data_IF_538477313792
#
_entry.id   IF_538477313792
#
_cell.length_a   1.000
_cell.length_b   1.000
_cell.length_c   1.000
_cell.angle_alpha   90.00
_cell.angle_beta   90.00
_cell.angle_gamma   90.00
#
_symmetry.space_group_name_H-M   'P 1'
#
loop_
_entity.id
_entity.type
_entity.pdbx_description
1 polymer ?
#
# COMPACT_ATOMS: atom_id res chain seq x y z
N UNK A 1 -66.15 67.89 -50.43
CA UNK A 1 -66.62 66.63 -49.80
C UNK A 1 -65.23 66.03 -48.90
N UNK A 2 -65.26 65.68 -48.19
CA UNK A 2 -64.05 65.44 -47.21
C UNK A 2 -64.68 64.00 -45.76
N UNK A 3 -63.81 62.58 -46.82
CA UNK A 3 -63.95 61.47 -46.60
C UNK A 3 -63.11 61.80 -45.49
N UNK A 4 -63.16 61.47 -43.98
CA UNK A 4 -62.76 60.88 -42.80
C UNK A 4 -62.48 59.48 -42.78
N UNK A 5 -60.62 59.39 -42.94
CA UNK A 5 -60.20 57.92 -42.27
C UNK A 5 -60.01 57.83 -40.94
N UNK A 6 -60.85 57.16 -40.28
CA UNK A 6 -60.39 56.21 -39.04
C UNK A 6 -59.60 55.25 -38.78
N UNK A 7 -58.54 55.40 -38.15
CA UNK A 7 -57.41 54.58 -37.88
C UNK A 7 -57.51 53.63 -36.51
N UNK A 8 -57.54 52.15 -37.07
CA UNK A 8 -57.21 51.37 -36.22
C UNK A 8 -56.49 51.02 -35.29
N UNK A 9 -56.40 50.89 -33.95
CA UNK A 9 -55.78 50.36 -33.06
C UNK A 9 -54.35 49.13 -33.13
N UNK A 10 -53.24 49.14 -33.19
CA UNK A 10 -53.24 47.62 -33.03
C UNK A 10 -53.06 47.24 -31.41
N UNK A 11 -53.69 46.18 -31.05
CA UNK A 11 -53.77 45.67 -29.98
C UNK A 11 -52.21 44.58 -29.44
N UNK A 12 -51.81 45.32 -28.32
CA UNK A 12 -50.29 44.28 -28.00
C UNK A 12 -50.84 42.97 -27.14
N UNK A 13 -50.35 41.98 -27.57
CA UNK A 13 -50.48 40.60 -27.54
C UNK A 13 -49.27 40.39 -26.57
N UNK A 14 -49.39 40.73 -25.20
CA UNK A 14 -48.21 40.31 -24.07
C UNK A 14 -47.78 38.74 -23.99
N UNK A 15 -46.54 38.14 -24.42
CA UNK A 15 -46.54 36.99 -24.77
C UNK A 15 -45.75 36.55 -23.37
N UNK A 16 -46.64 36.01 -22.64
CA UNK A 16 -46.13 35.80 -21.26
C UNK A 16 -44.99 34.38 -20.99
N UNK A 17 -43.72 34.32 -21.28
CA UNK A 17 -42.74 33.28 -21.47
C UNK A 17 -42.63 32.94 -19.98
N UNK A 18 -43.15 31.86 -20.26
CA UNK A 18 -42.40 30.52 -18.43
C UNK A 18 -41.45 30.40 -18.84
N UNK A 19 -40.54 30.86 -17.96
CA UNK A 19 -39.34 30.09 -18.33
C UNK A 19 -39.44 29.10 -16.53
N UNK A 20 -38.91 27.69 -17.42
CA UNK A 20 -38.58 26.58 -16.87
C UNK A 20 -37.49 26.51 -16.46
N UNK A 21 -37.35 26.54 -15.12
CA UNK A 21 -35.80 26.40 -14.20
C UNK A 21 -35.96 25.09 -14.51
N UNK A 22 -35.46 24.17 -14.90
CA UNK A 22 -34.86 22.65 -14.48
C UNK A 22 -33.52 23.05 -13.52
N UNK A 23 -34.00 22.54 -12.20
CA UNK A 23 -32.78 21.93 -11.54
C UNK A 23 -32.09 20.64 -11.86
N UNK A 24 -31.53 20.67 -12.93
CA UNK A 24 -30.35 19.70 -12.60
C UNK A 24 -29.86 19.49 -11.60
N UNK A 25 -30.46 18.56 -10.75
CA UNK A 25 -29.88 18.17 -9.33
C UNK A 25 -28.75 16.86 -9.90
N UNK A 26 -27.29 17.74 -9.72
CA UNK A 26 -26.53 16.23 -9.55
C UNK A 26 -26.43 15.69 -8.50
N UNK A 27 -26.74 14.41 -8.65
CA UNK A 27 -26.43 13.88 -7.27
C UNK A 27 -24.89 13.30 -7.71
N UNK A 28 -24.09 14.12 -6.80
CA UNK A 28 -22.43 13.40 -6.77
C UNK A 28 -23.22 11.85 -6.16
N UNK A 29 -22.32 10.91 -7.02
CA UNK A 29 -22.65 9.57 -6.77
C UNK A 29 -21.31 9.88 -5.73
N UNK A 30 -21.55 9.27 -4.43
CA UNK A 30 -20.96 9.19 -3.63
C UNK A 30 -19.86 8.14 -4.09
N UNK A 31 -18.85 8.22 -3.67
CA UNK A 31 -17.77 6.52 -4.23
C UNK A 31 -17.66 5.89 -3.12
N UNK A 32 -16.96 5.21 -2.86
CA UNK A 32 -16.89 3.48 -2.60
C UNK A 32 -17.14 4.13 -0.60
N UNK A 33 -17.76 3.92 -0.29
CA UNK A 33 -17.81 4.00 1.03
C UNK A 33 -16.97 3.18 2.20
N UNK A 34 -15.66 3.05 1.89
CA UNK A 34 -15.02 2.30 3.11
C UNK A 34 -15.26 2.54 4.52
N UNK A 35 -15.27 1.62 5.34
CA UNK A 35 -15.77 1.49 6.71
C UNK A 35 -14.85 0.48 7.88
N UNK A 36 -14.42 0.86 8.80
CA UNK A 36 -14.25 -0.40 9.85
C UNK A 36 -15.47 -1.23 9.72
N UNK A 37 -14.99 -2.43 9.44
CA UNK A 37 -16.52 -3.51 10.05
C UNK A 37 -15.56 -4.27 11.28
N UNK A 38 -14.98 -4.54 10.91
CA UNK A 38 -14.01 -5.53 12.08
C UNK A 38 -12.87 -4.71 13.33
N UNK A 39 -13.15 -4.93 14.37
CA UNK A 39 -11.85 -4.97 15.15
C UNK A 39 -11.45 -5.89 16.12
N UNK A 40 -10.21 -6.10 15.75
CA UNK A 40 -10.15 -8.02 16.80
C UNK A 40 -8.66 -7.91 17.49
N UNK A 41 -9.24 -8.00 18.69
CA UNK A 41 -7.97 -8.25 19.68
C UNK A 41 -7.09 -9.36 18.82
N UNK A 42 -5.64 -9.16 18.73
CA UNK A 42 -4.81 -9.98 18.69
C UNK A 42 -4.15 -9.99 19.81
N UNK A 43 -3.24 -11.41 19.81
CA UNK A 43 -2.54 -11.52 21.10
C UNK A 43 -0.77 -10.73 20.50
N UNK A 44 -0.25 -9.86 21.52
CA UNK A 44 1.51 -9.83 21.53
C UNK A 44 1.03 -8.18 21.57
N UNK A 45 2.26 -7.83 22.56
CA UNK A 45 2.59 -6.55 23.06
C UNK A 45 3.79 -5.73 22.05
N UNK A 46 4.35 -6.87 20.77
CA UNK A 46 5.76 -6.06 20.38
C UNK A 46 5.22 -5.11 19.01
N UNK A 47 5.88 -4.28 18.11
CA UNK A 47 5.69 -3.76 17.50
C UNK A 47 5.64 -4.75 16.21
N UNK A 48 5.33 -4.15 15.16
CA UNK A 48 4.68 -4.67 13.80
C UNK A 48 5.38 -4.16 12.65
N UNK A 49 4.95 -4.47 11.23
CA UNK A 49 5.54 -3.94 10.23
C UNK A 49 4.70 -4.57 8.95
N UNK A 50 5.07 -5.01 7.97
CA UNK A 50 4.39 -5.93 6.57
C UNK A 50 3.35 -6.50 7.18
N UNK A 51 2.36 -6.27 6.14
CA UNK A 51 1.33 -7.49 6.16
C UNK A 51 1.17 -8.17 4.58
N UNK A 52 1.04 -8.78 4.68
CA UNK A 52 0.70 -9.93 3.28
C UNK A 52 0.10 -11.05 3.42
N UNK A 53 -1.17 -10.71 2.16
CA UNK A 53 -2.21 -11.38 2.42
C UNK A 53 -1.67 -12.51 1.26
N UNK A 54 -2.66 -13.51 1.55
CA UNK A 54 -2.32 -14.68 0.32
C UNK A 54 -3.30 -15.10 -0.56
N UNK A 55 -2.96 -14.70 -1.67
CA UNK A 55 -3.78 -14.77 -2.70
C UNK A 55 -4.32 -16.24 -2.83
N UNK A 56 -5.94 -16.06 -2.96
CA UNK A 56 -6.40 -17.60 -2.83
C UNK A 56 -6.37 -18.70 -1.78
N UNK A 57 -5.53 -17.99 -0.52
CA UNK A 57 -5.56 -18.56 0.58
C UNK A 57 -5.98 -18.29 1.70
N UNK A 58 -6.85 -17.38 2.13
CA UNK A 58 -7.55 -16.82 3.01
C UNK A 58 -7.22 -16.39 4.05
N UNK A 59 -5.91 -16.49 4.06
CA UNK A 59 -4.53 -16.16 5.26
C UNK A 59 -4.05 -14.65 5.01
N UNK A 60 -3.87 -14.27 6.12
CA UNK A 60 -3.38 -12.61 6.52
C UNK A 60 -1.98 -13.37 7.38
N UNK A 61 -0.99 -12.84 7.03
CA UNK A 61 0.35 -12.91 7.07
C UNK A 61 0.81 -11.80 8.11
N UNK A 62 1.03 -11.44 9.19
CA UNK A 62 1.50 -10.12 10.11
C UNK A 62 3.02 -10.34 10.98
N UNK A 63 3.71 -9.20 10.18
CA UNK A 63 4.89 -8.93 10.94
C UNK A 63 4.99 -8.79 12.47
N UNK A 64 5.35 -9.47 12.96
CA UNK A 64 4.88 -9.06 14.51
C UNK A 64 6.04 -9.10 15.61
N UNK A 65 7.19 -8.08 15.97
CA UNK A 65 8.04 -8.26 16.48
C UNK A 65 9.36 -9.53 16.12
N UNK A 66 9.27 -10.57 16.84
CA UNK A 66 10.28 -11.36 16.63
C UNK A 66 9.13 -12.74 15.99
N UNK A 67 8.14 -12.67 15.58
CA UNK A 67 7.55 -13.32 14.90
C UNK A 67 6.19 -13.13 13.87
N UNK A 68 6.18 -13.85 12.87
CA UNK A 68 5.02 -14.13 12.18
C UNK A 68 3.40 -14.13 12.44
N UNK A 69 2.77 -13.47 12.96
CA UNK A 69 1.50 -13.92 13.03
C UNK A 69 0.50 -14.73 11.86
N UNK A 70 -0.32 -14.99 11.58
CA UNK A 70 -0.86 -15.74 10.53
C UNK A 70 -2.72 -16.10 11.36
N UNK A 71 -3.35 -14.92 10.23
CA UNK A 71 -4.63 -14.69 10.89
C UNK A 71 -5.49 -15.79 9.45
N UNK A 72 -6.77 -16.66 10.18
CA UNK A 72 -7.47 -16.70 9.29
C UNK A 72 -8.87 -16.38 8.94
N UNK A 73 -8.56 -15.34 8.07
CA UNK A 73 -9.62 -13.77 7.57
C UNK A 73 -11.13 -14.36 7.19
N UNK A 74 -10.93 -15.55 6.85
CA UNK A 74 -13.03 -15.65 7.37
C UNK A 74 -13.34 -16.05 8.60
N UNK A 75 -12.76 -16.59 9.57
CA UNK A 75 -12.51 -16.55 11.19
C UNK A 75 -12.27 -15.16 11.73
N UNK A 76 -11.85 -14.33 11.07
CA UNK A 76 -10.71 -13.22 12.27
C UNK A 76 -10.18 -13.79 13.23
N UNK A 77 -9.45 -14.80 13.33
CA UNK A 77 -9.02 -15.67 14.46
C UNK A 77 -7.32 -15.83 14.29
N UNK A 78 -6.17 -16.39 14.69
CA UNK A 78 -4.67 -16.90 14.95
C UNK A 78 -5.31 -18.07 14.19
N UNK A 79 -4.38 -18.50 13.24
CA UNK A 79 -4.41 -19.78 12.00
C UNK A 79 -3.27 -20.33 12.77
N UNK A 80 -1.89 -19.69 13.33
CA UNK A 80 -1.13 -19.78 13.70
C UNK A 80 0.27 -19.18 13.23
N UNK A 81 1.21 -19.31 13.46
CA UNK A 81 2.59 -18.63 14.33
C UNK A 81 3.72 -19.19 13.69
N UNK A 82 5.10 -18.35 12.98
CA UNK A 82 6.61 -18.43 12.50
C UNK A 82 7.03 -18.21 13.43
N UNK A 83 7.63 -19.06 14.45
CA UNK A 83 8.10 -17.98 15.64
C UNK A 83 9.92 -17.99 15.39
N UNK A 84 10.82 -17.43 16.11
CA UNK A 84 12.03 -17.05 16.12
C UNK A 84 12.22 -16.04 14.12
N UNK A 85 11.82 -15.21 14.49
CA UNK A 85 11.76 -14.38 13.10
C UNK A 85 12.48 -13.00 13.98
N UNK A 86 13.64 -12.73 14.65
CA UNK A 86 14.24 -11.36 15.69
C UNK A 86 14.15 -10.11 14.38
N UNK A 87 13.05 -9.10 14.55
CA UNK A 87 12.96 -8.07 13.96
C UNK A 87 12.79 -8.11 12.56
N UNK A 88 11.80 -8.62 12.35
CA UNK A 88 10.84 -9.31 11.14
C UNK A 88 10.11 -8.02 10.64
N UNK A 89 10.11 -7.83 9.26
CA UNK A 89 9.91 -6.70 8.30
C UNK A 89 8.83 -7.52 7.35
N UNK A 90 9.30 -8.22 6.69
CA UNK A 90 8.46 -8.20 5.67
C UNK A 90 8.22 -9.97 5.22
N UNK A 91 7.17 -10.41 4.21
CA UNK A 91 6.70 -11.88 3.96
C UNK A 91 6.33 -11.67 2.87
N UNK A 92 7.15 -12.54 1.86
CA UNK A 92 6.86 -13.32 0.69
C UNK A 92 6.50 -14.62 -0.08
N UNK A 93 5.64 -14.96 -0.23
CA UNK A 93 4.68 -16.11 -0.85
C UNK A 93 5.41 -16.60 -2.54
N UNK A 94 5.36 -17.71 -2.06
CA UNK A 94 5.96 -18.39 -3.25
C UNK A 94 4.99 -19.45 -3.71
N UNK A 95 3.27 -19.34 -3.81
CA UNK A 95 2.40 -20.51 -3.22
C UNK A 95 2.39 -21.51 -4.64
N UNK A 96 3.16 -21.46 -5.81
CA UNK A 96 3.53 -22.56 -7.01
C UNK A 96 5.20 -23.36 -6.18
N UNK A 97 5.42 -22.61 -5.34
CA UNK A 97 6.95 -23.89 -5.10
C UNK A 97 5.99 -24.24 -3.29
N UNK A 98 5.43 -23.44 -3.11
CA UNK A 98 4.42 -24.06 -1.59
C UNK A 98 5.44 -23.31 -0.11
N UNK A 99 6.28 -22.61 -0.55
CA UNK A 99 7.38 -21.78 0.36
C UNK A 99 6.79 -20.34 0.77
N UNK A 100 7.08 -19.65 1.75
CA UNK A 100 7.43 -18.22 2.14
C UNK A 100 8.23 -18.54 2.49
N UNK A 101 8.73 -16.21 2.61
CA UNK A 101 10.23 -16.07 2.99
C UNK A 101 9.88 -14.86 3.86
N UNK A 102 10.66 -14.49 4.94
CA UNK A 102 10.62 -13.33 5.81
C UNK A 102 11.85 -12.86 5.88
N UNK A 103 12.10 -11.55 5.51
CA UNK A 103 12.96 -10.83 6.46
C UNK A 103 13.15 -10.59 7.24
N UNK A 104 14.17 -10.91 8.29
CA UNK A 104 14.54 -10.92 9.83
C UNK A 104 15.56 -10.17 9.94
N UNK A 105 15.41 -8.47 10.10
CA UNK A 105 16.11 -7.17 9.61
C UNK A 105 17.38 -7.77 10.91
N UNK A 106 16.99 -8.02 12.22
CA UNK A 106 17.89 -8.15 13.28
C UNK A 106 19.06 -8.97 13.41
N UNK A 107 18.38 -10.34 12.84
CA UNK A 107 19.23 -11.44 12.45
C UNK A 107 20.14 -11.14 10.95
N UNK A 108 19.71 -10.37 10.18
CA UNK A 108 19.95 -10.66 8.84
C UNK A 108 19.97 -11.59 8.21
N UNK A 109 19.17 -12.23 8.00
CA UNK A 109 18.48 -13.49 7.54
C UNK A 109 17.52 -13.38 6.89
N UNK A 110 17.04 -14.11 6.00
CA UNK A 110 15.97 -14.67 5.21
C UNK A 110 14.93 -16.02 5.64
N UNK A 111 14.46 -15.87 6.77
CA UNK A 111 13.77 -17.07 7.40
C UNK A 111 13.05 -17.91 6.13
N UNK A 112 12.95 -19.38 5.26
CA UNK A 112 12.06 -19.99 4.45
C UNK A 112 11.12 -20.55 5.58
N UNK A 113 10.21 -20.57 5.28
CA UNK A 113 8.94 -21.82 5.39
C UNK A 113 8.23 -22.79 4.82
N UNK A 114 7.74 -23.58 5.05
CA UNK A 114 6.98 -24.48 4.34
C UNK A 114 4.90 -23.84 4.93
N UNK A 115 5.20 -22.95 3.45
CA UNK A 115 3.31 -22.24 3.54
C UNK A 115 2.57 -23.20 3.76
N UNK A 116 2.02 -24.74 3.91
CA UNK A 116 1.10 -25.05 4.61
C UNK A 116 1.19 -25.75 5.84
N UNK A 117 2.69 -26.10 6.54
CA UNK A 117 2.41 -26.22 8.19
C UNK A 117 2.92 -25.33 8.56
N UNK A 118 3.53 -23.94 8.01
CA UNK A 118 3.96 -22.83 8.70
C UNK A 118 5.53 -23.52 9.50
N UNK A 119 5.92 -24.04 9.15
CA UNK A 119 7.36 -25.35 9.71
C UNK A 119 8.53 -23.89 8.96
N UNK A 120 9.41 -23.57 10.20
CA UNK A 120 10.56 -23.36 9.68
C UNK A 120 11.40 -24.55 8.64
N UNK A 121 12.22 -23.92 7.83
CA UNK A 121 12.62 -24.70 6.64
C UNK A 121 14.29 -24.61 6.66
N UNK A 122 14.60 -23.22 6.47
CA UNK A 122 15.83 -22.97 6.14
C UNK A 122 16.36 -21.38 6.79
N UNK A 123 17.71 -21.10 6.94
CA UNK A 123 18.07 -19.46 7.05
C UNK A 123 18.92 -19.34 6.22
N UNK A 124 18.89 -18.03 5.16
CA UNK A 124 19.54 -17.90 4.26
C UNK A 124 20.31 -16.29 4.52
N UNK A 125 21.49 -16.42 5.31
CA UNK A 125 22.23 -14.88 5.41
C UNK A 125 22.20 -14.40 4.06
N UNK A 126 21.83 -12.61 4.17
CA UNK A 126 22.09 -11.53 3.41
C UNK A 126 23.19 -11.39 3.04
N UNK A 127 23.52 -10.80 2.17
CA UNK A 127 23.97 -10.37 1.04
C UNK A 127 24.55 -8.33 1.78
N UNK A 128 23.76 -7.93 2.76
CA UNK A 128 23.63 -6.08 3.30
C UNK A 128 23.03 -6.45 4.51
N UNK A 129 22.73 -5.70 5.07
CA UNK A 129 22.43 -5.13 6.94
C UNK A 129 21.08 -5.05 6.75
N UNK A 130 20.47 -5.28 7.74
CA UNK A 130 18.78 -5.35 7.68
C UNK A 130 17.78 -5.16 7.00
N UNK A 131 17.77 -6.44 6.14
CA UNK A 131 16.83 -6.92 5.26
C UNK A 131 15.50 -6.65 5.80
N UNK A 132 14.73 -5.58 4.85
CA UNK A 132 13.47 -5.26 5.30
C UNK A 132 12.49 -5.34 4.17
N UNK A 133 11.98 -4.64 3.12
CA UNK A 133 11.30 -5.14 2.14
C UNK A 133 11.84 -6.25 1.76
N UNK A 134 10.73 -7.38 1.32
CA UNK A 134 10.88 -8.72 0.49
C UNK A 134 9.57 -9.04 -0.53
N UNK A 135 10.14 -9.90 -1.65
CA UNK A 135 9.41 -10.32 -2.58
C UNK A 135 9.64 -11.15 -3.31
N UNK A 136 8.62 -12.13 -3.72
CA UNK A 136 8.69 -13.24 -4.99
C UNK A 136 8.55 -12.56 -6.03
N UNK A 137 9.44 -13.01 -7.02
CA UNK A 137 9.24 -12.61 -8.44
C UNK A 137 8.89 -13.96 -9.32
N UNK A 138 7.68 -13.83 -9.51
CA UNK A 138 7.19 -15.43 -10.28
C UNK A 138 7.84 -15.37 -11.53
N UNK A 139 7.78 -14.39 -12.61
CA UNK A 139 8.62 -14.61 -13.68
C UNK A 139 10.08 -15.10 -13.63
N UNK A 140 10.78 -15.04 -12.49
CA UNK A 140 12.06 -15.13 -12.68
C UNK A 140 12.95 -16.21 -11.54
N UNK A 141 11.66 -17.06 -10.84
CA UNK A 141 11.62 -18.07 -9.56
C UNK A 141 12.44 -17.24 -9.09
N UNK A 142 12.64 -16.25 -8.27
CA UNK A 142 13.67 -15.31 -7.12
C UNK A 142 12.86 -14.65 -6.54
N UNK A 143 13.44 -14.73 -5.04
CA UNK A 143 13.52 -13.46 -3.85
C UNK A 143 14.30 -12.56 -4.08
N UNK A 144 13.54 -11.31 -3.72
CA UNK A 144 14.63 -10.61 -3.17
C UNK A 144 14.47 -9.97 -1.54
N UNK A 145 15.06 -9.55 -1.04
CA UNK A 145 15.36 -8.63 -0.01
C UNK A 145 15.74 -7.88 -0.45
N UNK A 146 15.38 -6.19 -0.04
CA UNK A 146 15.78 -5.10 0.08
C UNK A 146 16.31 -4.39 1.34
N UNK A 147 17.94 -4.42 1.37
CA UNK A 147 18.83 -4.19 2.89
C UNK A 147 18.75 -2.67 2.95
N UNK A 148 17.84 -2.26 4.07
CA UNK A 148 17.84 -0.49 4.44
C UNK A 148 19.27 -0.26 4.08
N UNK A 149 19.76 -0.76 5.52
CA UNK A 149 21.22 -0.09 5.90
C UNK A 149 22.47 -0.94 5.11
N UNK A 150 22.15 -2.31 4.00
CA UNK A 150 23.42 -2.46 3.19
C UNK A 150 22.95 -1.16 2.16
N UNK A 151 21.86 -0.87 1.84
CA UNK A 151 21.38 -0.21 0.53
C UNK A 151 22.05 -1.07 -0.64
N UNK A 152 21.83 -2.28 -0.60
CA UNK A 152 21.32 -3.00 -1.90
C UNK A 152 20.31 -4.12 -1.68
N UNK A 153 20.16 -5.34 -2.86
CA UNK A 153 19.19 -6.11 -2.76
C UNK A 153 20.23 -7.22 -2.88
N UNK A 154 19.30 -8.01 -1.85
CA UNK A 154 20.05 -9.78 -2.12
C UNK A 154 19.23 -10.54 -2.42
N UNK A 155 19.38 -11.18 -3.74
CA UNK A 155 19.03 -12.18 -4.88
C UNK A 155 18.96 -13.61 -4.50
N UNK A 156 17.74 -14.56 -4.05
CA UNK A 156 17.78 -15.83 -3.99
C UNK A 156 17.00 -16.44 -4.64
N UNK A 157 17.74 -17.61 -5.73
CA UNK A 157 16.65 -18.53 -6.45
C UNK A 157 16.02 -19.62 -4.96
N UNK A 158 15.18 -19.37 -5.78
CA UNK A 158 13.99 -19.74 -4.63
C UNK A 158 13.48 -20.93 -4.78
N UNK A 159 14.65 -22.13 -5.79
CA UNK A 159 14.05 -23.21 -6.08
C UNK A 159 15.16 -24.55 -5.05
N UNK A 160 16.63 -23.21 -5.45
CA UNK A 160 17.73 -24.18 -4.18
C UNK A 160 17.48 -23.35 -2.92
N UNK A 161 17.19 -22.24 -2.70
CA UNK A 161 17.29 -21.10 -1.17
C UNK A 161 18.96 -21.48 -1.58
N UNK A 162 19.24 -20.20 -2.48
CA UNK A 162 20.71 -19.96 -2.54
C UNK A 162 20.90 -18.96 -3.09
N UNK A 163 21.81 -17.70 -2.41
CA UNK A 163 21.63 -16.38 -2.78
C UNK A 163 22.54 -16.73 -4.08
N UNK A 164 22.05 -16.05 -5.03
CA UNK A 164 22.80 -15.59 -6.27
C UNK A 164 23.35 -14.54 -6.58
N UNK A 165 23.38 -13.52 -6.21
CA UNK A 165 23.75 -12.49 -6.00
C UNK A 165 23.71 -11.26 -5.08
N UNK A 166 24.24 -9.98 -5.19
CA UNK A 166 23.72 -8.63 -4.75
C UNK A 166 23.61 -8.06 -6.01
N UNK A 167 22.27 -6.76 -5.56
CA UNK A 167 22.26 -5.58 -6.62
C UNK A 167 22.89 -4.18 -6.00
N UNK A 168 23.23 -3.57 -6.10
CA UNK A 168 23.82 -2.54 -5.02
C UNK A 168 23.01 -1.47 -5.83
N UNK A 169 22.55 -0.44 -4.57
CA UNK A 169 21.56 0.31 -5.17
C UNK A 169 21.82 1.56 -4.84
N UNK A 170 23.21 1.96 -4.08
CA UNK A 170 23.62 3.41 -3.23
C UNK A 170 22.57 4.15 -2.63
N UNK A 171 21.26 3.88 -2.50
CA UNK A 171 20.42 4.39 -1.73
C UNK A 171 20.08 3.59 -0.90
N UNK A 172 18.95 3.90 0.06
CA UNK A 172 18.24 3.38 0.91
C UNK A 172 17.02 3.33 0.43
N UNK A 173 17.01 1.24 0.03
CA UNK A 173 15.64 1.29 -0.50
C UNK A 173 14.40 0.63 0.41
N UNK A 174 13.24 0.79 -0.04
CA UNK A 174 11.91 0.90 0.82
C UNK A 174 10.97 -0.42 0.53
N UNK A 175 9.91 0.11 -0.05
CA UNK A 175 8.89 -0.99 -0.67
C UNK A 175 9.49 -1.36 -1.62
N UNK A 176 9.12 -2.38 -2.24
CA UNK A 176 9.38 -3.11 -4.17
C UNK A 176 7.94 -3.69 -4.46
N UNK A 177 7.89 -3.63 -5.98
CA UNK A 177 7.04 -4.71 -6.45
C UNK A 177 6.92 -4.82 -7.91
N UNK A 178 6.89 -5.92 -7.96
CA UNK A 178 7.02 -6.71 -9.42
C UNK A 178 6.35 -6.47 -10.47
N UNK A 179 6.47 -6.23 -11.32
CA UNK A 179 5.36 -6.43 -12.54
C UNK A 179 4.81 -7.68 -13.05
N UNK A 180 5.83 -8.64 -12.96
CA UNK A 180 5.62 -10.23 -13.34
C UNK A 180 6.16 -10.35 -14.88
N UNK A 181 6.78 -9.56 -15.27
CA UNK A 181 7.05 -9.51 -16.80
C UNK A 181 8.58 -8.98 -17.25
N UNK A 182 9.70 -9.34 -15.97
CA UNK A 182 11.08 -8.85 -15.71
C UNK A 182 11.60 -7.73 -15.09
N UNK A 183 10.67 -6.74 -14.61
CA UNK A 183 10.76 -6.00 -14.40
C UNK A 183 10.25 -5.37 -12.90
N UNK A 184 11.07 -5.05 -11.47
CA UNK A 184 11.27 -4.86 -10.45
C UNK A 184 11.41 -3.88 -10.10
N UNK A 185 9.89 -2.84 -9.45
CA UNK A 185 10.54 -1.28 -9.08
C UNK A 185 10.39 -1.30 -7.60
N UNK A 186 11.42 -0.56 -7.13
CA UNK A 186 11.86 0.10 -5.97
C UNK A 186 11.93 1.43 -5.55
N UNK A 187 10.85 1.53 -4.51
CA UNK A 187 11.73 3.25 -3.51
C UNK A 187 12.56 2.98 -3.05
N UNK A 188 13.20 4.49 -3.24
CA UNK A 188 14.45 4.71 -2.91
C UNK A 188 14.41 5.81 -1.94
N UNK A 189 14.45 5.91 -0.71
CA UNK A 189 13.70 6.43 0.40
C UNK A 189 14.65 7.81 0.27
N UNK A 190 15.95 7.86 0.74
CA UNK A 190 16.64 9.13 0.91
C UNK A 190 16.84 9.70 -0.40
N UNK A 191 16.63 9.06 -1.61
CA UNK A 191 17.33 9.73 -2.72
C UNK A 191 15.73 10.31 -3.36
N UNK A 192 14.60 10.20 -3.07
CA UNK A 192 13.39 10.73 -3.63
C UNK A 192 13.07 10.24 -4.79
N UNK A 193 13.21 8.72 -5.09
CA UNK A 193 13.64 7.96 -6.68
C UNK A 193 13.16 7.00 -6.58
N UNK A 194 12.88 6.15 -7.78
CA UNK A 194 12.40 5.32 -8.14
C UNK A 194 13.48 4.08 -8.86
N UNK A 195 13.93 3.11 -8.16
CA UNK A 195 14.90 1.96 -9.04
C UNK A 195 14.07 1.16 -10.03
N UNK A 196 14.46 0.68 -11.14
CA UNK A 196 13.95 -0.43 -11.86
C UNK A 196 14.72 -1.77 -12.21
N UNK A 197 14.91 -2.54 -11.71
CA UNK A 197 15.54 -3.56 -11.47
C UNK A 197 15.28 -4.70 -12.61
N UNK A 198 16.45 -5.21 -13.38
CA UNK A 198 15.96 -6.37 -14.06
C UNK A 198 16.21 -7.86 -12.98
N UNK A 199 15.55 -8.44 -13.21
CA UNK A 199 15.58 -9.86 -12.05
C UNK A 199 16.31 -11.16 -12.69
N UNK A 200 16.53 -11.08 -13.80
CA UNK A 200 17.06 -11.88 -14.24
C UNK A 200 18.81 -11.39 -14.68
N UNK A 201 19.09 -10.23 -15.04
CA UNK A 201 20.77 -9.75 -14.74
C UNK A 201 21.16 -9.70 -13.36
N UNK A 202 20.20 -9.15 -12.35
CA UNK A 202 20.40 -8.30 -11.30
C UNK A 202 21.21 -7.69 -11.16
N UNK A 203 20.27 -6.49 -12.22
CA UNK A 203 20.65 -5.19 -11.83
C UNK A 203 20.03 -4.07 -11.93
N UNK A 204 20.23 -2.84 -11.63
CA UNK A 204 19.47 -1.58 -11.80
C UNK A 204 19.58 -1.37 -13.95
N UNK A 205 18.65 -1.04 -13.87
CA UNK A 205 18.55 -0.84 -15.36
C UNK A 205 18.41 0.79 -15.54
N UNK A 206 17.60 1.64 -14.31
CA UNK A 206 17.18 2.96 -14.33
C UNK A 206 16.92 3.52 -13.45
N UNK A 207 16.66 4.56 -12.87
CA UNK A 207 16.88 4.91 -11.64
C UNK A 207 15.70 6.85 -12.09
N UNK A 208 14.76 6.66 -11.79
CA UNK A 208 13.40 8.20 -11.76
C UNK A 208 13.41 8.40 -10.73
N UNK A 209 14.09 10.30 -10.64
CA UNK A 209 13.66 11.15 -9.11
C UNK A 209 11.83 10.98 -9.00
N UNK A 210 11.24 10.76 -8.31
CA UNK A 210 9.48 11.04 -8.08
C UNK A 210 9.38 12.36 -7.71
N UNK A 211 9.36 13.22 -8.70
CA UNK A 211 9.19 14.81 -8.57
C UNK A 211 8.05 14.83 -7.65
N UNK A 212 8.34 16.14 -6.51
CA UNK A 212 7.45 16.31 -5.50
C UNK A 212 6.77 15.09 -4.55
N UNK A 213 7.20 14.08 -4.31
CA UNK A 213 7.63 13.14 -3.34
C UNK A 213 9.11 13.22 -2.28
N UNK A 214 8.78 13.40 -1.20
CA UNK A 214 9.52 13.40 -0.37
C UNK A 214 9.89 11.69 0.69
N UNK A 215 10.92 11.16 0.54
CA UNK A 215 10.85 9.79 1.92
C UNK A 215 9.80 8.83 0.83
N UNK A 216 10.26 8.20 -0.13
CA UNK A 216 9.18 7.04 -0.83
C UNK A 216 9.07 6.27 0.12
N UNK A 217 8.35 5.32 0.88
CA UNK A 217 7.85 4.55 1.02
C UNK A 217 7.27 3.55 0.77
N UNK A 218 5.98 3.19 0.81
CA UNK A 218 4.63 1.95 -0.08
C UNK A 218 4.89 2.48 -1.35
N UNK A 219 4.52 1.05 -2.28
CA UNK A 219 4.73 1.36 -3.55
C UNK A 219 3.75 0.38 -4.19
N UNK A 220 2.89 0.68 -4.34
CA UNK A 220 1.62 -0.12 -5.35
C UNK A 220 1.57 0.12 -6.99
N UNK A 221 1.37 -1.38 -7.83
CA UNK A 221 1.41 -1.42 -8.77
C UNK A 221 -0.18 -1.53 -9.58
N UNK A 222 -0.24 -0.74 -10.29
CA UNK A 222 -1.30 -1.07 -11.78
C UNK A 222 -0.78 -1.64 -12.79
N UNK A 223 -0.93 -2.70 -12.69
CA UNK A 223 0.40 -3.83 -14.16
C UNK A 223 -0.85 -3.72 -15.27
N UNK A 224 -1.90 -3.34 -15.71
CA UNK A 224 -2.63 -3.55 -16.53
C UNK A 224 -2.30 -1.97 -17.06
N UNK A 225 -2.40 -0.84 -16.37
CA UNK A 225 -2.63 0.81 -16.65
C UNK A 225 -1.29 1.44 -16.46
N UNK A 226 -0.14 0.05 -16.16
CA UNK A 226 0.91 0.22 -16.16
C UNK A 226 1.50 1.18 -15.34
N UNK A 227 1.06 1.63 -14.04
CA UNK A 227 1.13 3.24 -13.26
C UNK A 227 1.87 2.23 -12.34
N UNK A 228 2.32 3.08 -11.27
CA UNK A 228 2.67 3.61 -10.02
C UNK A 228 2.36 4.02 -8.71
N UNK A 229 2.09 3.20 -8.07
CA UNK A 229 1.64 4.50 -6.86
C UNK A 229 2.64 4.40 -5.62
N UNK A 230 3.43 5.44 -5.77
CA UNK A 230 4.40 5.83 -4.35
C UNK A 230 3.87 6.86 -3.34
N UNK A 231 3.93 6.24 -2.39
CA UNK A 231 3.47 7.27 -1.11
C UNK A 231 4.89 7.79 -0.52
N UNK A 232 4.73 8.55 -0.15
CA UNK A 232 5.52 9.85 -0.02
C UNK A 232 5.35 10.54 1.81
N UNK A 233 6.59 11.35 2.24
CA UNK A 233 6.50 11.18 4.06
C UNK A 233 5.98 12.90 3.93
N UNK A 234 6.15 13.36 2.71
CA UNK A 234 5.70 14.56 2.09
C UNK A 234 3.87 15.04 2.59
N UNK A 235 3.17 13.41 2.62
CA UNK A 235 1.94 13.18 2.62
C UNK A 235 1.32 13.59 1.00
N UNK A 236 2.00 12.88 0.41
CA UNK A 236 1.74 12.90 -1.21
C UNK A 236 1.93 11.30 -1.80
N UNK A 237 0.94 11.20 -2.71
CA UNK A 237 0.90 9.77 -2.85
C UNK A 237 0.68 10.14 -4.62
N UNK A 238 1.91 10.29 -5.18
CA UNK A 238 2.35 9.85 -6.67
C UNK A 238 2.01 9.09 -7.39
N UNK A 239 1.19 9.01 -8.73
CA UNK A 239 1.06 8.35 -9.54
C UNK A 239 2.51 8.89 -10.79
N UNK A 240 2.70 7.20 -10.85
CA UNK A 240 4.17 7.71 -11.79
C UNK A 240 3.76 6.45 -13.47
N UNK A 241 4.33 6.79 -14.45
CA UNK A 241 4.55 5.83 -15.67
C UNK A 241 5.52 4.94 -15.49
N UNK A 242 5.04 3.55 -15.12
CA UNK A 242 6.17 2.76 -15.10
C UNK A 242 7.40 2.32 -16.11
N UNK A 243 6.82 2.88 -17.57
CA UNK A 243 7.80 2.45 -18.27
C UNK A 243 9.26 3.96 -18.36
N UNK A 244 8.34 4.95 -18.28
CA UNK A 244 9.36 6.31 -18.25
C UNK A 244 9.85 6.90 -17.28
N UNK A 245 9.00 6.35 -15.67
CA UNK A 245 9.66 7.36 -14.27
C UNK A 245 8.70 8.76 -14.44
N UNK A 246 8.18 9.17 -15.50
CA UNK A 246 7.31 10.32 -15.37
C UNK A 246 6.06 10.33 -14.49
N UNK A 247 6.31 11.45 -13.49
CA UNK A 247 5.14 11.73 -12.49
C UNK A 247 3.95 11.98 -13.03
N UNK A 248 3.25 11.76 -13.36
CA UNK A 248 1.92 12.04 -14.23
C UNK A 248 0.85 12.82 -13.66
N UNK A 249 0.96 12.95 -12.21
CA UNK A 249 0.23 13.53 -11.10
C UNK A 249 0.55 12.82 -9.54
N UNK A 250 -0.40 14.15 -8.33
CA UNK A 250 -0.14 13.55 -7.27
C UNK A 250 -1.51 13.90 -6.90
N UNK A 251 -1.41 13.19 -5.25
CA UNK A 251 -2.82 13.47 -4.65
C UNK A 251 -2.13 13.58 -3.32
N UNK A 252 -3.36 14.71 -2.68
CA UNK A 252 -2.80 14.38 -1.00
C UNK A 252 -3.55 12.94 -0.34
N UNK A 253 -2.59 13.17 0.68
CA UNK A 253 -2.64 11.62 1.99
C UNK A 253 -2.23 11.93 2.95
N UNK A 254 -2.76 11.36 4.51
CA UNK A 254 -2.83 11.43 5.82
C UNK A 254 -1.00 11.11 5.56
N UNK A 255 -0.95 11.57 7.11
CA UNK A 255 0.74 11.66 7.72
C UNK A 255 1.19 10.27 8.22
N UNK A 256 2.67 10.45 8.02
CA UNK A 256 3.43 8.97 8.52
C UNK A 256 2.63 7.73 7.91
N UNK A 257 2.46 7.93 6.18
CA UNK A 257 2.14 6.92 5.35
C UNK A 257 3.16 5.98 5.48
N UNK A 258 2.97 4.41 4.86
CA UNK A 258 3.59 3.80 5.47
C UNK A 258 3.36 2.71 4.44
N UNK A 259 2.15 2.15 3.94
CA UNK A 259 1.84 1.12 2.62
C UNK A 259 1.30 1.73 2.04
N UNK A 260 1.18 1.18 0.21
CA UNK A 260 0.36 1.79 -0.89
C UNK A 260 0.02 0.26 -1.06
N UNK A 261 -1.54 0.65 -1.67
CA UNK A 261 -2.37 -1.11 -2.63
C UNK A 261 -2.97 -0.25 -3.55
N UNK A 262 -3.12 -0.84 -4.72
CA UNK A 262 -3.92 -0.65 -5.75
C UNK A 262 -5.16 -1.68 -5.98
N UNK A 263 -6.19 -1.81 -5.72
CA UNK A 263 -6.88 -2.73 -6.51
C UNK A 263 -8.05 -2.89 -7.60
N UNK A 264 -7.32 -3.82 -9.02
CA UNK A 264 -7.86 -3.65 -9.72
C UNK A 264 -9.30 -3.72 -10.38
N UNK A 265 -9.38 -4.51 -9.26
CA UNK A 265 -11.13 -4.21 -9.47
C UNK A 265 -12.03 -3.05 -9.07
N UNK A 266 -11.73 -2.28 -8.02
CA UNK A 266 -11.98 -0.98 -7.77
C UNK A 266 -11.40 0.13 -8.77
N UNK A 267 -10.06 -0.09 -9.26
CA UNK A 267 -9.76 0.80 -9.92
C UNK A 267 -8.99 1.36 -8.54
N UNK A 268 -8.97 1.48 -7.33
CA UNK A 268 -8.87 2.37 -6.17
C UNK A 268 -7.42 2.15 -5.53
N UNK A 269 -6.56 3.29 -5.07
CA UNK A 269 -5.63 3.29 -4.76
C UNK A 269 -5.29 3.62 -3.15
N UNK A 270 -4.92 2.91 -2.53
CA UNK A 270 -4.68 3.11 -0.70
C UNK A 270 -3.48 3.54 -0.60
N UNK A 271 -3.77 4.28 0.91
CA UNK A 271 -2.52 4.79 1.62
C UNK A 271 -2.92 4.65 2.98
N UNK A 272 -2.27 4.12 3.83
CA UNK A 272 -2.49 3.82 5.05
C UNK A 272 -1.25 4.90 6.14
N UNK A 273 -1.83 5.53 6.71
CA UNK A 273 -1.52 6.65 7.34
C UNK A 273 -1.34 6.51 8.87
N UNK A 274 -0.23 6.83 9.70
CA UNK A 274 0.05 6.34 11.22
C UNK A 274 -0.51 7.35 12.26
N UNK A 275 -0.98 8.78 10.81
CA UNK A 275 -2.06 9.72 12.30
C UNK A 275 -3.72 9.03 12.36
N UNK A 276 -4.08 8.10 11.67
CA UNK A 276 -4.92 7.01 11.89
C UNK A 276 -6.24 7.29 11.08
N UNK A 277 -5.71 7.47 9.64
CA UNK A 277 -6.20 7.28 8.22
C UNK A 277 -6.17 6.33 7.39
N UNK A 278 -7.02 6.12 6.67
CA UNK A 278 -6.99 5.40 5.47
C UNK A 278 -7.20 6.34 4.34
N UNK A 279 -6.58 6.96 3.40
CA UNK A 279 -6.51 7.73 2.32
C UNK A 279 -7.13 6.66 1.06
N UNK A 280 -8.47 6.96 0.41
CA UNK A 280 -9.68 6.25 -0.46
C UNK A 280 -8.67 7.04 -1.92
N UNK A 281 -7.93 6.89 -3.19
CA UNK A 281 -7.93 7.59 -4.42
C UNK A 281 -8.18 7.12 -4.82
N UNK A 282 -9.04 7.68 -6.00
CA UNK A 282 -9.34 7.07 -7.53
C UNK A 282 -8.96 7.88 -8.38
N UNK A 283 -8.32 7.50 -9.84
CA UNK A 283 -8.06 8.09 -11.23
C UNK A 283 -9.79 8.44 -11.58
N UNK A 284 -9.59 9.87 -11.80
CA UNK A 284 -10.26 10.13 -13.40
C UNK A 284 -10.53 9.80 -14.25
N UNK A 285 -11.68 9.85 -15.42
CA UNK A 285 -11.24 9.61 -16.69
C UNK A 285 -9.95 10.44 -17.57
N UNK A 286 -9.66 12.11 -17.11
CA UNK A 286 -8.49 12.45 -17.86
C UNK A 286 -7.41 12.11 -17.09
N UNK A 287 -6.98 10.79 -16.19
CA UNK A 287 -5.99 10.38 -15.12
C UNK A 287 -5.41 11.10 -14.33
N UNK A 288 -6.49 11.94 -13.98
CA UNK A 288 -6.11 13.08 -12.92
C UNK A 288 -5.99 12.06 -11.37
N UNK A 289 -5.50 12.30 -10.38
CA UNK A 289 -5.75 11.86 -8.96
C UNK A 289 -6.98 12.07 -8.38
N UNK A 290 -7.51 11.71 -7.38
CA UNK A 290 -8.63 12.26 -6.58
C UNK A 290 -8.32 11.43 -4.99
N UNK A 291 -8.62 12.38 -4.16
CA UNK A 291 -9.07 11.75 -3.24
C UNK A 291 -10.48 11.45 -2.76
N UNK A 292 -11.15 10.19 -2.99
CA UNK A 292 -12.50 9.51 -3.10
C UNK A 292 -12.67 9.67 -1.60
N UNK A 293 -12.20 9.45 -0.83
CA UNK A 293 -12.49 9.44 0.89
C UNK A 293 -11.01 9.38 1.72
N UNK A 294 -11.67 9.86 2.68
CA UNK A 294 -10.31 9.73 3.88
C UNK A 294 -11.28 9.20 4.95
N UNK A 295 -10.86 7.55 5.10
CA UNK A 295 -11.32 6.72 6.33
C UNK A 295 -10.76 7.18 7.69
N UNK A 296 -11.41 7.21 8.52
CA UNK A 296 -11.02 7.55 10.00
C UNK A 296 -10.13 5.63 10.36
N UNK A 297 -8.86 5.69 10.65
CA UNK A 297 -9.02 4.21 11.05
C UNK A 297 -8.22 4.81 13.10
N UNK A 298 -7.25 4.09 13.06
CA UNK A 298 -6.52 4.36 14.68
C UNK A 298 -4.95 5.10 14.34
N UNK A 299 -4.48 5.40 15.03
CA UNK A 299 -3.42 6.12 15.26
C UNK A 299 -2.57 4.51 15.14
N UNK A 300 -1.59 4.93 14.36
CA UNK A 300 -0.10 3.66 14.41
C UNK A 300 -1.10 3.13 12.76
N UNK A 301 -2.57 2.66 12.67
CA UNK A 301 -1.87 1.66 11.19
C UNK A 301 -1.57 1.93 10.05
N UNK A 302 -0.66 1.98 9.88
CA UNK A 302 0.32 2.58 9.05
C UNK A 302 0.50 1.57 7.68
N UNK A 303 0.89 0.39 8.36
CA UNK A 303 1.13 -1.04 7.30
C UNK A 303 -0.54 -1.58 6.82
N UNK A 304 -0.60 -1.86 5.85
CA UNK A 304 -1.80 -2.86 5.40
C UNK A 304 -1.57 -3.77 4.22
N UNK A 305 -2.68 -4.75 4.54
CA UNK A 305 -3.00 -5.66 2.76
C UNK A 305 -4.14 -4.96 2.53
N UNK A 306 -4.61 -6.25 1.23
CA UNK A 306 -5.23 -5.81 0.47
C UNK A 306 -6.06 -7.26 -0.28
N UNK A 307 -6.79 -7.66 -0.24
CA UNK A 307 -7.54 -8.85 -0.45
C UNK A 307 -8.04 -8.38 -1.66
N UNK A 308 -7.89 -8.59 -3.03
CA UNK A 308 -8.42 -7.79 -4.23
C UNK A 308 -9.63 -8.75 -4.68
N UNK A 309 -10.34 -9.96 -3.87
CA UNK A 309 -11.28 -10.96 -4.35
C UNK A 309 -12.51 -10.44 -3.64
N UNK A 310 -12.33 -9.64 -2.35
CA UNK A 310 -12.73 -9.69 -1.45
C UNK A 310 -13.35 -7.58 -1.30
N UNK A 311 -11.91 -7.21 -2.03
CA UNK A 311 -11.79 -5.77 -1.66
C UNK A 311 -11.72 -5.23 -0.03
N UNK A 312 -11.38 -5.99 0.70
CA UNK A 312 -11.20 -5.71 2.08
C UNK A 312 -9.45 -5.41 2.15
N UNK A 313 -9.26 -4.67 3.31
CA UNK A 313 -8.10 -3.85 3.53
C UNK A 313 -8.41 -4.17 4.92
N UNK A 314 -6.82 -4.47 5.18
CA UNK A 314 -6.41 -5.32 6.66
C UNK A 314 -5.32 -4.54 6.95
N UNK A 315 -5.63 -3.61 8.45
CA UNK A 315 -4.50 -2.61 9.17
C UNK A 315 -4.45 -3.48 10.47
N UNK A 316 -3.06 -3.28 11.04
CA UNK A 316 -2.80 -3.66 12.37
C UNK A 316 -2.74 -2.44 13.54
N UNK A 317 -2.86 -2.60 14.50
CA UNK A 317 -2.26 -0.82 15.58
C UNK A 317 -2.53 -1.49 17.17
N UNK A 318 -1.87 -0.97 17.78
CA UNK A 318 -2.08 -1.04 19.34
C UNK A 318 -2.80 0.56 19.62
N UNK A 319 -2.97 0.63 20.89
CA UNK A 319 -3.07 1.62 21.76
C UNK A 319 -2.18 1.93 22.39
N UNK A 320 -1.63 3.26 22.17
CA UNK A 320 -0.34 4.25 22.74
C UNK A 320 -0.02 4.35 24.32
N UNK A 321 1.06 4.95 25.11
CA UNK A 321 0.99 5.33 25.87
C UNK A 321 1.31 6.68 25.62
N UNK A 322 1.62 7.85 26.83
CA UNK A 322 2.34 8.70 26.91
C UNK A 322 3.90 8.60 25.84
N UNK A 323 4.01 9.59 24.87
CA UNK A 323 5.43 9.48 24.86
C UNK A 323 6.84 9.80 25.76
N UNK A 324 7.57 9.07 25.99
CA UNK A 324 8.87 9.36 27.12
C UNK A 324 9.05 11.18 26.39
N UNK A 325 9.51 11.49 27.87
CA UNK A 325 10.74 12.56 27.77
C UNK A 325 11.64 12.72 26.58
N UNK A 326 11.94 13.60 25.21
CA UNK A 326 12.66 13.83 24.77
C UNK A 326 14.01 13.94 25.51
N UNK A 327 14.86 13.32 24.64
CA UNK A 327 16.52 13.62 25.26
C UNK A 327 17.33 14.06 23.87
N UNK A 328 18.08 14.32 23.70
CA UNK A 328 19.33 15.15 22.90
C UNK A 328 19.49 13.83 21.99
N UNK A 329 19.99 12.74 22.66
CA UNK A 329 19.93 10.89 22.07
C UNK A 329 18.67 10.91 21.38
N UNK A 330 17.84 11.00 22.02
CA UNK A 330 16.15 10.51 21.56
C UNK A 330 14.93 11.78 21.33
N UNK A 331 15.44 12.66 20.38
CA UNK A 331 14.58 13.88 20.17
C UNK A 331 13.22 13.45 19.84
N UNK A 332 12.69 12.71 19.38
CA UNK A 332 11.34 11.89 18.93
C UNK A 332 10.97 10.19 19.57
N UNK A 333 10.92 10.35 20.88
CA UNK A 333 10.67 8.91 21.81
C UNK A 333 9.48 8.01 21.13
N UNK A 334 9.50 7.05 21.00
CA UNK A 334 8.36 6.21 19.92
C UNK A 334 7.84 5.82 21.53
N UNK A 335 6.34 6.38 21.58
CA UNK A 335 5.46 5.74 23.03
C UNK A 335 5.28 4.81 23.28
N UNK A 336 5.30 3.39 24.18
CA UNK A 336 5.42 2.54 24.15
C UNK A 336 3.66 1.52 24.12
N UNK A 337 3.71 0.56 23.42
CA UNK A 337 2.40 -0.13 23.13
C UNK A 337 1.89 -0.40 24.61
N UNK A 338 0.84 -0.14 24.52
CA UNK A 338 -0.53 -0.37 25.90
C UNK A 338 -0.65 -1.87 25.46
N UNK A 339 -0.23 -2.66 26.69
CA UNK A 339 -0.25 -4.39 26.97
C UNK A 339 -1.76 -5.01 26.59
N UNK A 340 -1.95 -5.57 25.29
CA UNK A 340 -3.18 -5.87 25.66
C UNK A 340 -3.74 -5.39 24.20
N UNK A 341 -4.00 -3.99 23.60
CA UNK A 341 -4.34 -3.24 23.04
C UNK A 341 -4.39 -3.86 21.26
N UNK A 342 -2.95 -4.74 21.09
CA UNK A 342 -2.73 -4.89 19.62
C UNK A 342 -4.26 -5.68 18.89
N UNK A 343 -4.14 -5.25 17.49
CA UNK A 343 -5.77 -5.56 17.26
C UNK A 343 -5.23 -5.21 15.52
N UNK A 344 -6.60 -6.48 15.05
CA UNK A 344 -6.47 -6.40 13.71
C UNK A 344 -7.83 -5.26 12.89
N UNK A 345 -7.71 -4.43 12.15
CA UNK A 345 -9.18 -3.05 11.67
C UNK A 345 -8.94 -4.27 10.36
N UNK A 346 -10.62 -4.30 10.32
CA UNK A 346 -11.10 -4.74 8.64
C UNK A 346 -11.36 -3.67 8.25
N UNK A 347 -11.16 -3.82 6.84
CA UNK A 347 -11.98 -2.50 6.23
C UNK A 347 -12.44 -2.87 5.06
N UNK A 348 -14.16 -2.77 5.11
CA UNK A 348 -14.92 -3.08 3.85
C UNK A 348 -15.47 -2.16 2.92
N UNK A 349 -15.34 -2.07 1.58
CA UNK A 349 -16.16 -1.46 0.51
C UNK A 349 -17.62 -1.68 1.24
N UNK A 350 -18.27 -0.25 0.69
CA UNK A 350 -20.10 -0.60 0.37
C UNK A 350 -20.41 -2.14 0.34
N UNK A 351 -20.97 -2.41 1.10
CA UNK A 351 -21.86 -4.00 0.49
C UNK A 351 -22.67 -3.81 -0.72
N UNK A 352 -22.49 -4.07 -1.80
CA UNK A 352 -23.45 -4.53 -2.82
C UNK A 352 -25.20 -4.01 -1.94
N UNK A 353 -25.95 -3.55 -2.19
CA UNK A 353 -27.05 -3.61 -1.90
C UNK A 353 -27.58 -5.05 -2.36
N UNK A 354 -28.65 -5.93 -2.11
CA UNK A 354 -29.04 -6.92 -1.97
C UNK A 354 -29.90 -6.83 -3.65
#
# INVERSE_FOLDING_TARGET
>A
MTRRFRLASPGCLAFVGALVLVLVTTYAQAGPQYRIAHEVPLPGDEGWDYLTFEPGGHRLFIAHGTRVQVIDTDKLAVAGEIADTPGVHGIALAPDLGRGYISAGRSGVIVVFDLKTLARLKEIKTTGENPDSILYDVASHRVFTFNGRGRNATAVDAKTDEVIGTIPLDAKPEFAVSDGKGRIYVNLEDKNSLAVIDPQKLSVTSVFPISGCEEPSGLALDAAGQHLFSVCANKVMALIDAASGHVLGTAPIGEGVDAAAFDPGSRLAFASCGEGTLTVVSQSASGALQVAQSVPTRRGARTMALDVRTHRIYLVTADFGAPPAATPEHPHPRPAILPGSFRLLVLEPPGRRP
#
